data_IF_034001899132
#
_entry.id   IF_034001899132
#
_cell.length_a   1.000
_cell.length_b   1.000
_cell.length_c   1.000
_cell.angle_alpha   90.00
_cell.angle_beta   90.00
_cell.angle_gamma   90.00
#
_symmetry.space_group_name_H-M   'P 1'
#
loop_
_entity.id
_entity.type
_entity.pdbx_description
1 polymer ?
#
# COMPACT_ATOMS: atom_id res chain seq x y z
N UNK A 1 -6.54 10.29 4.32
CA UNK A 1 -5.67 11.32 4.60
C UNK A 1 -6.14 12.58 3.42
N UNK A 2 -5.90 13.91 4.69
CA UNK A 2 -5.91 14.89 4.19
C UNK A 2 -4.84 15.66 3.05
N UNK A 3 -4.65 16.64 2.17
CA UNK A 3 -3.44 17.15 1.67
C UNK A 3 -2.35 17.34 3.10
N UNK A 4 -2.29 18.08 3.53
CA UNK A 4 -2.05 18.37 4.87
C UNK A 4 -1.09 17.34 5.70
N UNK A 5 -2.03 15.90 5.78
CA UNK A 5 -1.70 14.87 6.31
C UNK A 5 -0.28 14.03 5.18
N UNK A 6 -0.51 14.32 3.76
CA UNK A 6 0.30 13.64 3.28
C UNK A 6 1.21 14.49 2.82
N UNK A 7 1.51 15.94 3.07
CA UNK A 7 2.40 16.54 3.14
C UNK A 7 3.41 16.37 4.07
N UNK A 8 2.43 16.03 5.54
CA UNK A 8 3.40 16.08 6.49
C UNK A 8 4.69 14.52 6.19
N UNK A 9 3.83 13.57 5.86
CA UNK A 9 4.41 11.88 5.66
C UNK A 9 5.01 12.32 4.10
N UNK A 10 5.15 12.76 3.48
CA UNK A 10 6.20 13.03 2.12
C UNK A 10 7.25 13.77 2.50
N UNK A 11 7.51 14.70 3.99
CA UNK A 11 8.46 15.66 4.46
C UNK A 11 9.22 14.58 5.45
N UNK A 12 8.67 13.56 6.44
CA UNK A 12 8.87 12.69 6.65
C UNK A 12 9.64 11.32 6.00
N UNK A 13 9.30 11.64 4.74
CA UNK A 13 9.96 10.07 3.95
C UNK A 13 11.20 10.87 3.21
N UNK A 14 10.92 12.41 2.75
CA UNK A 14 12.05 13.01 2.10
C UNK A 14 13.10 13.36 3.50
N UNK A 15 14.07 12.28 3.70
CA UNK A 15 14.88 12.47 4.48
C UNK A 15 16.25 13.00 4.20
N UNK A 16 16.16 13.37 2.76
CA UNK A 16 17.51 14.48 2.36
C UNK A 16 16.94 15.54 2.18
N UNK A 17 16.06 15.63 2.06
CA UNK A 17 15.05 17.40 1.92
C UNK A 17 15.41 18.14 0.91
N UNK A 18 15.38 16.90 -0.34
CA UNK A 18 15.35 17.44 -1.72
C UNK A 18 14.16 18.07 -2.41
N UNK A 19 13.15 18.01 -1.51
CA UNK A 19 11.57 17.86 -2.53
C UNK A 19 11.27 16.63 -3.69
N UNK A 20 12.10 15.57 -3.30
CA UNK A 20 12.01 14.64 -4.06
C UNK A 20 12.07 13.21 -2.88
N UNK A 21 11.25 12.16 -3.33
CA UNK A 21 11.88 11.23 -2.54
C UNK A 21 12.79 10.13 -3.29
N UNK A 22 13.49 9.57 -2.42
CA UNK A 22 14.56 8.17 -3.77
C UNK A 22 13.94 7.10 -3.19
N UNK A 23 14.36 5.99 -4.02
CA UNK A 23 14.15 4.96 -3.62
C UNK A 23 14.26 4.12 -2.17
N UNK A 24 15.96 5.07 -1.73
CA UNK A 24 16.34 4.62 -0.76
C UNK A 24 15.30 5.35 0.40
N UNK A 25 15.38 6.17 0.53
CA UNK A 25 14.20 7.26 1.63
C UNK A 25 13.17 6.51 1.32
N UNK A 26 12.51 5.67 0.87
CA UNK A 26 11.48 5.02 0.41
C UNK A 26 11.14 3.62 1.16
N UNK A 27 12.86 2.69 0.95
CA UNK A 27 12.86 1.81 1.52
C UNK A 27 13.12 1.85 3.06
N UNK A 28 14.28 3.32 3.25
CA UNK A 28 14.72 3.45 4.79
C UNK A 28 13.27 3.71 5.72
N UNK A 29 12.03 4.64 5.07
CA UNK A 29 11.02 4.63 5.66
C UNK A 29 9.85 3.63 5.60
N UNK A 30 9.57 3.04 4.79
CA UNK A 30 9.03 1.67 5.17
C UNK A 30 9.37 0.65 6.02
N UNK A 31 10.93 0.51 6.08
CA UNK A 31 11.26 -0.30 6.78
C UNK A 31 11.46 -0.08 8.73
N UNK A 32 11.48 1.27 8.98
CA UNK A 32 11.19 2.07 10.36
C UNK A 32 9.46 1.65 10.16
N UNK A 33 8.97 1.68 9.60
CA UNK A 33 7.57 1.48 9.69
C UNK A 33 7.06 -0.24 9.96
N UNK A 34 8.10 -0.57 10.18
CA UNK A 34 7.88 -2.12 10.25
C UNK A 34 7.55 -2.84 9.10
N UNK A 35 7.53 -2.82 7.52
CA UNK A 35 7.61 -2.92 6.24
C UNK A 35 8.98 -3.17 5.70
N UNK A 36 9.22 -4.26 5.69
CA UNK A 36 10.57 -4.87 5.16
C UNK A 36 10.24 -4.54 3.71
N UNK A 37 10.83 -3.51 2.79
CA UNK A 37 10.76 -3.41 1.20
C UNK A 37 12.67 -3.50 0.57
N UNK A 38 12.73 -4.35 -0.11
CA UNK A 38 14.45 -4.26 -0.16
C UNK A 38 14.27 -3.06 -1.88
N UNK A 39 15.43 -2.69 -1.94
CA UNK A 39 15.82 -1.43 -2.92
C UNK A 39 15.02 -1.45 -3.85
N UNK A 40 15.03 -3.11 -4.69
CA UNK A 40 14.67 -3.52 -6.08
C UNK A 40 12.62 -3.07 -6.34
N UNK A 41 12.57 -3.45 -5.14
CA UNK A 41 11.00 -3.41 -4.95
C UNK A 41 10.27 -2.21 -4.58
N UNK A 42 11.35 -1.30 -3.81
CA UNK A 42 11.26 0.48 -3.94
C UNK A 42 11.44 0.84 -5.19
N UNK A 43 12.26 0.63 -5.90
CA UNK A 43 12.60 1.06 -7.48
C UNK A 43 11.39 0.52 -8.54
N UNK A 44 11.06 -0.64 -7.86
CA UNK A 44 9.73 -0.85 -8.97
C UNK A 44 8.40 -0.22 -8.80
N UNK A 45 8.63 0.06 -7.52
CA UNK A 45 7.21 0.88 -6.94
C UNK A 45 7.67 2.38 -7.34
N UNK A 46 8.45 2.83 -8.13
CA UNK A 46 8.99 4.07 -8.19
C UNK A 46 8.72 4.62 -9.31
N UNK A 47 9.34 3.18 -10.08
CA UNK A 47 8.92 3.10 -11.59
C UNK A 47 7.70 3.30 -12.10
N UNK A 48 6.53 3.16 -11.23
CA UNK A 48 5.17 2.42 -11.27
C UNK A 48 4.65 3.90 -11.45
N UNK A 49 5.05 5.02 -10.84
CA UNK A 49 4.09 6.05 -10.68
C UNK A 49 5.24 7.23 -10.86
N UNK A 50 6.48 7.05 -11.40
CA UNK A 50 7.21 8.50 -11.72
C UNK A 50 7.39 8.48 -13.38
N UNK A 51 6.54 9.67 -13.56
CA UNK A 51 6.42 10.35 -14.90
C UNK A 51 7.54 11.23 -15.60
N UNK A 52 8.71 12.06 -14.64
CA UNK A 52 9.47 12.36 -15.23
C UNK A 52 10.89 11.69 -15.29
N UNK A 53 10.44 10.38 -15.24
CA UNK A 53 11.78 9.65 -15.61
C UNK A 53 12.76 9.50 -14.60
N UNK A 54 13.19 10.42 -13.26
CA UNK A 54 14.49 11.04 -12.49
C UNK A 54 14.46 10.11 -11.49
N UNK A 55 13.32 8.69 -11.67
CA UNK A 55 14.00 7.78 -10.21
C UNK A 55 14.08 8.38 -9.22
N UNK A 56 13.32 9.31 -9.00
CA UNK A 56 12.43 9.77 -7.84
C UNK A 56 11.25 10.45 -7.90
N UNK A 57 10.37 10.25 -6.67
CA UNK A 57 8.73 10.62 -6.52
C UNK A 57 9.48 12.66 -6.33
N UNK A 58 8.45 13.37 -6.86
CA UNK A 58 7.97 14.47 -6.26
C UNK A 58 6.85 14.33 -5.71
N UNK A 59 6.70 15.39 -5.06
CA UNK A 59 5.02 15.50 -4.54
C UNK A 59 3.90 14.69 -5.03
N UNK A 60 3.71 15.28 -6.52
CA UNK A 60 2.46 14.57 -7.22
C UNK A 60 2.56 13.46 -7.62
N UNK A 61 3.58 12.67 -7.57
CA UNK A 61 3.89 11.48 -7.99
C UNK A 61 3.21 10.88 -6.99
N UNK A 62 3.89 10.90 -5.53
CA UNK A 62 3.92 10.66 -4.22
C UNK A 62 2.20 10.77 -3.72
N UNK A 63 1.78 11.66 -4.55
CA UNK A 63 0.05 11.72 -3.97
C UNK A 63 -0.86 10.59 -5.11
N UNK A 64 -0.26 10.31 -6.27
CA UNK A 64 -0.43 9.14 -7.03
C UNK A 64 -0.25 8.32 -6.55
N UNK A 65 0.72 7.52 -6.21
CA UNK A 65 1.24 6.26 -5.53
C UNK A 65 0.04 6.02 -4.18
N UNK A 66 0.55 6.97 -3.20
CA UNK A 66 -1.05 6.66 -2.51
C UNK A 66 -2.73 6.74 -2.29
N UNK A 67 -3.04 7.39 -3.69
CA UNK A 67 -3.65 6.90 -4.18
C UNK A 67 -4.02 5.32 -4.84
N UNK A 68 -2.94 4.78 -5.35
CA UNK A 68 -3.15 3.62 -5.90
C UNK A 68 -3.43 2.62 -4.39
N UNK A 69 -2.50 2.52 -3.91
CA UNK A 69 -2.22 1.89 -2.38
C UNK A 69 -3.58 2.02 -1.64
N UNK A 70 -4.35 3.20 -1.49
CA UNK A 70 -5.28 3.18 -0.84
C UNK A 70 -6.42 2.40 -1.31
N UNK A 71 -6.46 2.33 -2.37
CA UNK A 71 -7.51 1.77 -3.67
C UNK A 71 -7.18 0.06 -3.62
N UNK A 72 -5.65 -0.27 -3.52
CA UNK A 72 -5.47 -1.52 -3.50
C UNK A 72 -5.82 -1.80 -1.96
N UNK A 73 -5.25 -1.34 -0.89
CA UNK A 73 -6.16 -1.98 0.53
C UNK A 73 -7.85 -2.13 0.33
N UNK A 74 -8.09 -0.85 -0.33
CA UNK A 74 -9.85 -1.05 0.06
C UNK A 74 -10.21 -2.20 -0.77
N UNK A 75 -9.51 -2.41 -2.01
CA UNK A 75 -10.47 -3.71 -2.64
C UNK A 75 -9.23 -5.07 -1.96
N UNK A 76 -8.52 -5.06 -1.33
CA UNK A 76 -8.25 -6.09 -0.66
C UNK A 76 -8.93 -6.27 1.01
N UNK A 77 -9.56 -5.74 1.34
CA UNK A 77 -10.46 -5.77 2.29
C UNK A 77 -11.82 -5.65 1.94
N UNK A 78 -12.20 -5.30 1.10
CA UNK A 78 -13.72 -5.97 0.17
C UNK A 78 -13.29 -7.59 -0.18
N UNK A 79 -12.21 -7.87 -0.98
CA UNK A 79 -12.26 -9.33 -1.24
C UNK A 79 -11.97 -10.18 0.23
N UNK A 80 -11.36 -9.40 1.30
CA UNK A 80 -11.52 -10.34 2.37
C UNK A 80 -12.91 -10.44 2.85
N UNK A 81 -13.66 -9.34 3.03
CA UNK A 81 -15.16 -9.43 3.53
C UNK A 81 -15.62 -10.46 2.65
N UNK A 82 -15.89 -10.57 1.35
CA UNK A 82 -16.85 -11.28 0.51
C UNK A 82 -16.21 -12.85 0.84
N UNK A 83 -14.52 -12.70 1.13
CA UNK A 83 -14.08 -14.40 1.21
C UNK A 83 -14.43 -14.83 2.62
N UNK A 84 -14.71 -13.88 3.55
CA UNK A 84 -15.33 -13.96 5.13
C UNK A 84 -16.83 -14.70 5.29
N UNK A 85 -17.93 -14.06 4.14
CA UNK A 85 -19.39 -14.52 4.16
C UNK A 85 -19.52 -15.65 3.55
N UNK A 86 -18.59 -15.94 2.50
CA UNK A 86 -18.45 -17.17 1.35
C UNK A 86 -18.22 -18.28 2.59
N UNK A 87 -17.43 -18.35 3.19
CA UNK A 87 -16.64 -19.41 4.28
C UNK A 87 -17.56 -19.80 5.40
N UNK A 88 -18.31 -18.36 6.04
CA UNK A 88 -19.28 -18.24 7.03
C UNK A 88 -20.42 -19.32 6.40
N UNK A 89 -20.96 -19.27 5.45
CA UNK A 89 -22.27 -19.92 4.41
C UNK A 89 -21.73 -21.40 4.35
N UNK A 90 -20.41 -21.58 3.80
CA UNK A 90 -20.13 -23.38 3.62
C UNK A 90 -19.70 -23.68 4.59
N UNK A 91 -19.59 -22.97 5.92
CA UNK A 91 -19.35 -23.82 7.23
C UNK A 91 -20.82 -24.13 7.86
N UNK A 92 -22.07 -23.15 7.55
CA UNK A 92 -23.03 -23.84 8.32
C UNK A 92 -23.50 -25.06 7.65
N UNK A 93 -23.65 -24.98 5.88
CA UNK A 93 -24.00 -25.65 5.07
C UNK A 93 -23.56 -27.03 5.65
N UNK A 94 -21.87 -27.34 5.66
CA UNK A 94 -21.36 -28.26 6.16
C UNK A 94 -21.69 -28.91 7.69
N UNK A 95 -21.83 -27.94 8.53
CA UNK A 95 -22.44 -28.25 10.01
C UNK A 95 -23.69 -29.04 9.90
N UNK A 96 -24.65 -28.22 8.91
CA UNK A 96 -26.10 -28.67 8.94
C UNK A 96 -25.95 -29.91 8.00
N UNK A 97 -25.22 -30.49 7.34
CA UNK A 97 -25.05 -31.40 6.76
C UNK A 97 -25.23 -32.54 7.50
N UNK A 98 -23.61 -32.65 8.36
CA UNK A 98 -23.14 -33.48 9.55
C UNK A 98 -24.12 -33.96 10.62
N UNK A 99 -25.34 -32.69 10.78
CA UNK A 99 -26.23 -33.05 11.77
C UNK A 99 -27.52 -34.23 11.23
N UNK A 100 -27.78 -34.16 9.61
CA UNK A 100 -28.43 -34.90 9.34
C UNK A 100 -28.35 -36.39 8.99
N UNK A 101 -26.70 -36.58 9.50
CA UNK A 101 -26.60 -38.16 9.13
C UNK A 101 -25.82 -38.00 10.30
#
# INVERSE_FOLDING_TARGET
MNQDQLRRVFVQMDGSNKGKISAKDMSDTLRHIGIDVNPLEASSIIELVDRDEDKMLTFKEFLHFMYIIENVRKMTLLAQHFLQETLTTLKILTNMNLLLQ
#
